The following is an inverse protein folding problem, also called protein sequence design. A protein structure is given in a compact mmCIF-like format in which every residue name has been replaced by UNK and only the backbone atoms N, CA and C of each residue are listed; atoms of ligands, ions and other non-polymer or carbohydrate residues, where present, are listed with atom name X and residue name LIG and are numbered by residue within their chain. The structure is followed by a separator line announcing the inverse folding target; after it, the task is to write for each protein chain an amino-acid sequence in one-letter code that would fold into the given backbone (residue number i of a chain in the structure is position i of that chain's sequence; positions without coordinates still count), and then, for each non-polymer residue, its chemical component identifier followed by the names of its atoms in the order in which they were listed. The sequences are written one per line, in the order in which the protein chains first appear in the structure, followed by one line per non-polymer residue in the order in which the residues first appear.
data_IF_027735684921
#
_entry.id   IF_027735684921
#
_cell.length_a   1.000
_cell.length_b   1.000
_cell.length_c   1.000
_cell.angle_alpha   90.00
_cell.angle_beta   90.00
_cell.angle_gamma   90.00
#
_symmetry.space_group_name_H-M   'P 1'
#
loop_
_entity.id
_entity.type
_entity.pdbx_description
1 polymer ?
#
# COMPACT_ATOMS: atom_id res chain seq x y z
N UNK A 1 -6.80 -21.46 -25.04
CA UNK A 1 -7.40 -19.93 -25.44
C UNK A 1 -6.45 -19.46 -24.64
N UNK A 2 -6.53 -18.13 -25.43
CA UNK A 2 -5.11 -16.57 -24.57
C UNK A 2 -6.02 -16.31 -23.79
N UNK A 3 -5.60 -16.42 -22.82
CA UNK A 3 -6.11 -15.05 -21.58
C UNK A 3 -5.77 -13.26 -21.58
N UNK A 4 -5.45 -12.85 -22.85
CA UNK A 4 -4.85 -12.12 -23.57
C UNK A 4 -5.31 -10.86 -23.28
N UNK A 5 -7.04 -10.81 -23.36
CA UNK A 5 -7.95 -10.02 -23.95
C UNK A 5 -8.37 -9.39 -23.03
N UNK A 6 -8.21 -9.22 -21.92
CA UNK A 6 -8.78 -8.37 -20.92
C UNK A 6 -8.97 -6.90 -21.35
N UNK A 7 -9.73 -6.61 -22.81
CA UNK A 7 -10.10 -5.33 -22.83
C UNK A 7 -11.01 -4.56 -21.48
N UNK A 8 -10.56 -3.34 -21.18
CA UNK A 8 -11.18 -2.63 -20.16
C UNK A 8 -12.83 -1.98 -20.46
N UNK A 9 -14.08 -2.67 -20.45
CA UNK A 9 -14.74 -2.20 -20.95
C UNK A 9 -15.51 -1.68 -19.23
N UNK A 10 -15.43 -0.51 -18.87
CA UNK A 10 -16.02 -0.26 -17.51
C UNK A 10 -17.35 -0.67 -17.69
N UNK A 11 -18.12 -1.73 -17.69
CA UNK A 11 -19.31 -1.98 -17.75
C UNK A 11 -19.79 -1.37 -16.47
N UNK A 12 -20.83 -0.39 -16.52
CA UNK A 12 -21.79 0.45 -15.27
C UNK A 12 -22.55 -0.95 -15.06
N UNK A 13 -22.37 -1.03 -13.40
CA UNK A 13 -23.41 -1.66 -12.40
C UNK A 13 -24.77 -2.04 -12.76
N UNK A 14 -25.34 -1.19 -13.31
CA UNK A 14 -26.74 -1.31 -13.75
C UNK A 14 -27.19 -1.96 -14.48
N UNK A 15 -26.55 -2.53 -15.53
CA UNK A 15 -26.51 -3.29 -16.91
C UNK A 15 -25.82 -4.57 -16.47
N UNK A 16 -26.03 -5.10 -15.27
CA UNK A 16 -25.47 -6.74 -14.75
C UNK A 16 -27.26 -7.55 -14.71
N UNK A 17 -27.36 -7.62 -15.90
CA UNK A 17 -28.99 -8.68 -15.69
C UNK A 17 -28.20 -9.98 -15.18
N UNK A 18 -29.31 -10.71 -14.20
CA UNK A 18 -28.88 -11.45 -13.70
C UNK A 18 -28.35 -13.26 -14.28
N UNK A 19 -28.21 -12.95 -15.96
CA UNK A 19 -27.89 -14.07 -16.99
C UNK A 19 -26.59 -13.74 -17.15
N UNK A 20 -25.77 -12.87 -16.71
CA UNK A 20 -24.48 -12.23 -16.45
C UNK A 20 -23.52 -12.98 -16.29
N UNK A 21 -24.51 -13.35 -14.91
CA UNK A 21 -23.69 -14.24 -14.02
C UNK A 21 -22.34 -15.30 -14.39
N UNK A 22 -22.35 -15.97 -15.64
CA UNK A 22 -21.81 -16.85 -16.18
C UNK A 22 -20.39 -16.52 -16.41
N UNK A 23 -19.73 -15.82 -16.03
CA UNK A 23 -18.11 -15.80 -15.77
C UNK A 23 -17.62 -16.69 -15.25
N UNK A 24 -16.96 -17.38 -16.38
CA UNK A 24 -16.59 -18.79 -16.41
C UNK A 24 -15.72 -19.25 -15.15
N UNK A 25 -15.76 -19.42 -14.04
CA UNK A 25 -15.72 -19.78 -12.54
C UNK A 25 -13.72 -20.01 -12.59
N UNK A 26 -13.67 -20.56 -13.62
CA UNK A 26 -12.25 -21.54 -14.36
C UNK A 26 -11.45 -20.14 -14.23
N UNK A 27 -11.62 -19.20 -14.08
CA UNK A 27 -11.06 -17.61 -14.22
C UNK A 27 -10.49 -17.36 -12.86
N UNK A 28 -11.28 -17.57 -12.00
CA UNK A 28 -11.05 -17.14 -10.51
C UNK A 28 -10.25 -18.33 -9.32
N UNK A 29 -10.44 -19.07 -10.18
CA UNK A 29 -9.47 -20.09 -9.26
C UNK A 29 -8.74 -21.30 -9.59
N UNK A 30 -7.32 -21.03 -9.15
CA UNK A 30 -6.74 -22.30 -10.14
C UNK A 30 -6.91 -23.45 -9.55
N UNK A 31 -6.98 -24.62 -10.60
CA UNK A 31 -7.47 -25.78 -9.44
C UNK A 31 -6.55 -26.64 -8.50
N UNK A 32 -5.64 -25.69 -8.41
CA UNK A 32 -4.52 -26.15 -7.44
C UNK A 32 -3.85 -24.76 -7.00
N UNK A 33 -3.93 -24.52 -5.71
CA UNK A 33 -3.10 -23.95 -4.74
C UNK A 33 -1.45 -23.56 -4.92
N UNK A 34 -1.23 -22.49 -5.87
CA UNK A 34 0.33 -23.01 -5.82
C UNK A 34 0.82 -22.21 -4.43
N UNK A 35 0.13 -22.01 -3.58
CA UNK A 35 0.95 -21.78 -2.19
C UNK A 35 -0.07 -22.57 -1.15
N UNK A 36 0.46 -22.91 -0.36
CA UNK A 36 -0.43 -23.51 1.02
C UNK A 36 -0.94 -22.35 1.51
N UNK A 37 -2.46 -22.54 2.39
CA UNK A 37 -2.86 -21.20 3.17
C UNK A 37 -1.88 -21.00 4.04
N UNK A 38 -1.01 -21.63 4.73
CA UNK A 38 -0.37 -21.02 5.69
C UNK A 38 0.19 -20.43 5.29
N UNK A 39 0.97 -20.42 3.75
CA UNK A 39 2.36 -19.58 3.30
C UNK A 39 1.74 -18.23 3.28
N UNK A 40 0.40 -18.01 2.52
CA UNK A 40 -0.30 -17.11 2.58
C UNK A 40 -1.19 -16.22 3.51
N UNK A 41 -1.51 -17.14 4.97
CA UNK A 41 -1.54 -16.52 6.19
C UNK A 41 -0.37 -15.55 6.71
N UNK A 42 0.37 -16.52 6.60
CA UNK A 42 2.25 -15.71 7.17
C UNK A 42 2.72 -14.62 6.48
N UNK A 43 2.22 -14.83 5.24
CA UNK A 43 2.52 -13.60 4.55
C UNK A 43 1.45 -12.18 5.01
N UNK A 44 0.37 -12.48 4.92
CA UNK A 44 -0.49 -11.65 5.54
C UNK A 44 -0.52 -10.71 7.01
N UNK A 45 0.09 -11.74 7.88
CA UNK A 45 0.14 -11.70 9.09
C UNK A 45 1.68 -10.70 9.12
N UNK A 46 2.48 -10.64 7.93
CA UNK A 46 3.92 -10.11 8.08
C UNK A 46 3.14 -8.71 7.47
N UNK A 47 2.58 -8.64 6.78
CA UNK A 47 2.13 -7.55 5.61
C UNK A 47 1.19 -6.46 7.07
N UNK A 48 0.41 -7.01 7.37
CA UNK A 48 -0.21 -6.17 8.42
C UNK A 48 0.67 -6.03 9.92
N UNK A 49 2.07 -6.24 10.17
CA UNK A 49 2.55 -6.29 11.19
C UNK A 49 3.08 -5.23 10.79
N UNK A 50 3.53 -4.72 9.39
CA UNK A 50 4.52 -3.69 8.92
C UNK A 50 3.52 -2.35 9.10
N UNK A 51 2.11 -2.63 8.37
CA UNK A 51 1.47 -1.45 8.69
C UNK A 51 0.80 -1.18 10.04
N UNK A 52 0.59 -2.00 10.69
CA UNK A 52 0.83 -1.72 12.67
C UNK A 52 2.03 -1.03 13.04
N UNK A 53 3.19 -0.87 12.55
CA UNK A 53 4.28 -0.25 13.10
C UNK A 53 4.24 0.63 12.58
N UNK A 54 3.66 0.98 11.19
CA UNK A 54 3.80 2.69 10.81
C UNK A 54 2.37 3.13 11.35
N UNK A 55 1.12 2.26 11.62
CA UNK A 55 -0.32 3.03 12.65
C UNK A 55 0.30 3.72 13.57
N UNK A 56 1.77 3.34 14.49
CA UNK A 56 2.76 3.48 15.66
C UNK A 56 3.76 4.55 15.70
N UNK A 57 3.56 4.70 14.05
CA UNK A 57 4.96 5.92 13.78
C UNK A 57 6.06 5.17 14.50
N UNK A 58 6.36 4.09 14.56
CA UNK A 58 7.33 3.48 14.93
C UNK A 58 8.36 2.94 13.41
N UNK A 59 9.19 4.00 13.44
CA UNK A 59 10.46 3.46 12.22
C UNK A 59 11.10 1.93 12.21
N UNK A 60 11.48 1.86 13.16
CA UNK A 60 12.68 0.85 13.76
C UNK A 60 11.60 -0.60 13.58
N UNK A 61 10.45 -0.75 14.11
CA UNK A 61 9.57 -2.13 14.29
C UNK A 61 9.46 -1.89 12.65
N UNK A 62 9.11 -0.99 11.98
CA UNK A 62 8.81 -1.18 10.59
C UNK A 62 9.74 -1.65 9.81
N UNK A 63 11.40 -1.32 9.53
CA UNK A 63 12.25 -1.78 9.34
C UNK A 63 12.55 -2.94 9.43
N UNK A 64 11.89 -3.56 10.51
CA UNK A 64 12.11 -4.91 11.20
C UNK A 64 11.25 -5.98 10.07
N UNK A 65 9.92 -5.45 10.41
CA UNK A 65 8.58 -6.27 9.43
C UNK A 65 8.65 -6.14 8.41
N UNK A 66 9.74 -5.42 7.50
CA UNK A 66 9.54 -4.76 6.48
C UNK A 66 10.54 -6.19 5.93
N UNK A 67 11.94 -6.37 6.67
CA UNK A 67 13.05 -7.30 6.28
C UNK A 67 12.43 -9.03 6.42
N UNK A 68 11.63 -8.89 7.58
CA UNK A 68 10.85 -10.29 7.51
C UNK A 68 9.91 -10.52 6.11
N UNK A 69 8.91 -9.34 5.99
CA UNK A 69 8.21 -9.34 5.04
C UNK A 69 8.87 -9.86 3.39
N UNK A 70 9.99 -8.83 2.72
CA UNK A 70 11.12 -9.51 2.31
C UNK A 70 11.50 -11.09 1.98
N UNK A 71 11.84 -11.36 3.41
CA UNK A 71 12.25 -13.01 3.76
C UNK A 71 10.99 -13.92 3.07
N UNK A 72 10.37 -13.97 3.03
CA UNK A 72 8.85 -14.49 2.51
C UNK A 72 8.84 -14.75 1.15
N UNK A 73 9.76 -15.87 0.71
CA UNK A 73 9.70 -15.90 -1.31
C UNK A 73 8.54 -16.72 -1.38
N UNK A 74 7.46 -16.15 -2.02
CA UNK A 74 6.47 -16.74 -3.11
C UNK A 74 6.54 -17.86 -4.29
N UNK A 75 6.45 -19.28 -4.36
CA UNK A 75 6.91 -19.32 -5.52
C UNK A 75 6.18 -19.38 -6.84
N UNK A 76 6.60 -19.15 -8.09
CA UNK A 76 5.65 -18.93 -9.04
C UNK A 76 5.66 -17.38 -8.96
N UNK A 77 5.73 -16.47 -7.92
CA UNK A 77 5.98 -15.32 -8.19
C UNK A 77 7.14 -14.25 -8.68
N UNK A 78 8.28 -15.33 -8.58
CA UNK A 78 9.64 -14.83 -8.94
C UNK A 78 10.00 -14.92 -10.41
N UNK A 79 9.16 -15.55 -11.27
CA UNK A 79 9.62 -15.34 -12.66
C UNK A 79 9.18 -14.26 -13.06
N UNK A 80 10.50 -13.63 -13.49
CA UNK A 80 10.20 -12.43 -14.51
C UNK A 80 9.92 -11.41 -13.57
N UNK A 81 10.88 -10.63 -12.78
CA UNK A 81 10.82 -9.33 -12.09
C UNK A 81 11.12 -8.32 -13.38
N UNK A 82 10.20 -8.04 -14.26
CA UNK A 82 9.71 -6.86 -15.12
C UNK A 82 9.93 -5.31 -14.46
N UNK A 83 10.73 -4.25 -14.25
CA UNK A 83 10.53 -2.91 -13.73
C UNK A 83 9.53 -2.74 -14.06
N UNK A 84 8.71 -3.04 -14.91
CA UNK A 84 7.04 -2.19 -14.39
C UNK A 84 6.36 -3.50 -13.26
N UNK A 85 6.41 -4.57 -12.82
CA UNK A 85 6.38 -5.10 -11.76
C UNK A 85 6.47 -4.50 -10.15
N UNK A 86 7.38 -4.55 -10.31
CA UNK A 86 8.59 -3.58 -9.60
C UNK A 86 7.99 -2.05 -8.96
N UNK A 87 7.62 -1.34 -9.97
CA UNK A 87 6.87 -0.28 -9.71
C UNK A 87 5.71 -0.25 -9.44
N UNK A 88 4.69 -1.75 -10.16
CA UNK A 88 3.52 -1.88 -9.69
C UNK A 88 3.30 -2.14 -7.92
N UNK A 89 4.42 -2.91 -7.37
CA UNK A 89 4.45 -3.12 -6.03
C UNK A 89 4.86 -1.95 -5.05
N UNK A 90 5.74 -0.68 -5.35
CA UNK A 90 5.79 0.54 -4.91
C UNK A 90 4.76 1.42 -4.83
N UNK A 91 3.94 1.04 -5.62
CA UNK A 91 2.83 2.29 -6.05
C UNK A 91 1.36 1.48 -5.45
N UNK A 92 1.38 0.49 -4.91
CA UNK A 92 0.84 -1.01 -3.79
C UNK A 92 1.26 -0.30 -2.88
N UNK A 93 2.03 -0.53 -2.07
CA UNK A 93 2.72 -0.04 -0.73
C UNK A 93 2.27 1.15 -0.62
N UNK A 94 2.74 2.34 -1.22
CA UNK A 94 3.21 3.42 -0.96
C UNK A 94 1.11 3.81 -0.76
N UNK A 95 -0.04 3.51 -1.52
CA UNK A 95 -1.26 3.49 -1.34
C UNK A 95 -1.71 3.03 0.30
N UNK A 96 -1.14 1.85 0.91
CA UNK A 96 -1.32 1.14 1.62
C UNK A 96 -0.73 1.92 3.09
N UNK A 97 0.75 2.26 2.56
CA UNK A 97 1.48 3.41 3.89
C UNK A 97 0.45 4.56 4.16
N UNK A 98 0.11 5.63 3.06
CA UNK A 98 -0.83 6.52 3.17
C UNK A 98 -2.22 6.40 4.05
N UNK A 99 -2.83 5.23 3.57
CA UNK A 99 -4.23 4.58 4.02
C UNK A 99 -4.16 4.52 5.64
N UNK A 100 -3.06 3.58 6.15
CA UNK A 100 -2.93 3.10 7.19
C UNK A 100 -2.22 4.95 7.87
N UNK A 101 -1.27 5.54 7.40
CA UNK A 101 -1.24 6.77 8.18
C UNK A 101 -2.22 7.87 8.47
N UNK A 102 -3.52 7.65 7.32
CA UNK A 102 -4.36 8.25 7.61
C UNK A 102 -5.64 7.58 8.46
N UNK A 103 -5.45 6.40 9.22
CA UNK A 103 -6.06 5.74 10.53
C UNK A 103 -5.50 6.18 11.09
N UNK A 104 -4.08 6.22 11.35
CA UNK A 104 -3.12 6.83 12.59
C UNK A 104 -3.63 8.49 13.08
N UNK A 105 -5.26 8.51 12.05
CA UNK A 105 -5.41 10.44 12.27
C UNK A 105 -4.30 11.03 11.67
N UNK A 106 -3.69 10.47 10.78
CA UNK A 106 -2.92 11.93 10.16
C UNK A 106 -3.26 12.23 9.26
N UNK A 107 -3.78 13.75 9.07
CA UNK A 107 -4.19 15.02 8.41
C UNK A 107 -4.24 14.45 6.73
N UNK A 108 -5.37 14.79 5.95
CA UNK A 108 -4.88 14.33 4.22
C UNK A 108 -3.64 15.37 3.63
N UNK A 109 -3.82 16.76 4.41
CA UNK A 109 -2.88 17.41 4.00
C UNK A 109 -1.42 17.37 3.93
N UNK A 110 -0.92 16.48 5.48
CA UNK A 110 0.29 15.97 5.30
C UNK A 110 0.73 15.20 4.35
N UNK A 111 -0.11 13.95 4.11
CA UNK A 111 -0.36 13.00 3.60
C UNK A 111 -0.52 13.12 1.84
N UNK A 112 -1.05 13.76 1.02
CA UNK A 112 -0.94 14.07 -0.48
C UNK A 112 0.14 14.33 -0.81
N UNK A 113 1.00 14.67 -0.40
CA UNK A 113 1.91 15.54 -1.27
C UNK A 113 2.87 14.55 -1.32
N UNK A 114 3.35 13.54 0.02
CA UNK A 114 4.53 12.80 0.66
C UNK A 114 3.50 11.89 -0.65
N UNK A 115 2.17 11.07 -0.51
CA UNK A 115 1.77 10.23 -1.60
C UNK A 115 2.22 10.54 -3.17
N UNK A 116 1.50 11.84 -3.46
CA UNK A 116 2.14 11.87 -5.02
C UNK A 116 3.83 11.92 -5.13
N UNK A 117 4.40 12.48 -4.59
CA UNK A 117 6.29 12.29 -4.64
C UNK A 117 6.58 11.15 -4.96
N UNK A 118 6.19 10.14 -3.87
CA UNK A 118 6.11 8.81 -4.04
C UNK A 118 6.09 8.08 -5.34
N UNK A 119 4.84 8.67 -5.48
CA UNK A 119 4.35 7.77 -6.67
C UNK A 119 5.04 8.42 -7.97
N UNK A 120 5.28 9.75 -8.19
CA UNK A 120 5.92 9.97 -9.21
C UNK A 120 7.81 9.42 -9.29
N UNK A 121 8.53 9.18 -7.81
CA UNK A 121 9.15 8.52 -7.48
C UNK A 121 9.64 7.14 -8.34
N UNK A 122 8.51 6.67 -7.79
CA UNK A 122 8.41 5.18 -8.51
C UNK A 122 8.13 4.65 -9.81
N UNK A 123 7.89 5.88 -10.96
CA UNK A 123 7.87 5.85 -12.04
C UNK A 123 9.28 5.76 -12.51
N UNK A 124 10.15 6.36 -11.60
CA UNK A 124 12.03 6.42 -11.99
C UNK A 124 12.65 5.18 -11.75
N UNK A 125 11.91 4.28 -11.37
CA UNK A 125 13.02 3.25 -10.76
C UNK A 125 12.84 2.76 -11.90
N UNK A 126 14.22 2.07 -12.22
CA UNK A 126 15.16 1.04 -13.27
C UNK A 126 15.06 0.19 -12.92
N UNK A 127 16.10 -0.24 -11.12
CA UNK A 127 17.01 -0.86 -10.32
C UNK A 127 16.31 -1.81 -9.18
N UNK A 128 16.42 -2.91 -8.94
CA UNK A 128 16.18 -3.76 -7.61
C UNK A 128 16.56 -2.30 -6.15
N UNK A 129 17.96 -1.84 -6.72
CA UNK A 129 19.18 -1.24 -5.99
C UNK A 129 17.55 0.11 -5.80
N UNK A 130 17.93 0.44 -6.63
CA UNK A 130 16.42 2.12 -6.31
C UNK A 130 15.05 1.54 -6.16
N UNK A 131 14.78 0.26 -5.94
CA UNK A 131 13.27 0.17 -5.68
C UNK A 131 13.55 0.18 -3.64
N UNK A 132 14.69 -0.63 -3.67
CA UNK A 132 15.10 -1.04 -1.80
C UNK A 132 14.90 0.41 -1.38
N UNK A 133 15.84 1.03 -1.45
CA UNK A 133 16.16 2.54 -1.41
C UNK A 133 14.94 3.39 -1.17
N UNK A 134 14.13 3.27 -2.18
CA UNK A 134 12.67 3.87 -2.20
C UNK A 134 11.87 3.82 -1.13
N UNK A 135 11.73 2.49 -0.80
CA UNK A 135 11.02 1.83 0.20
C UNK A 135 11.36 1.79 1.25
N UNK A 136 12.33 1.85 1.53
CA UNK A 136 13.18 2.27 2.91
C UNK A 136 12.80 3.24 3.33
N UNK A 137 13.31 4.69 2.33
CA UNK A 137 12.72 5.81 2.35
C UNK A 137 11.23 6.49 2.53
N UNK A 138 10.78 5.28 2.03
CA UNK A 138 9.13 6.04 2.13
C UNK A 138 8.69 5.40 3.26
N UNK A 139 8.67 4.55 3.89
CA UNK A 139 8.75 3.63 5.11
C UNK A 139 9.10 5.05 6.58
N UNK A 140 10.20 4.97 6.56
CA UNK A 140 10.44 6.27 7.47
C UNK A 140 9.70 7.31 7.42
N UNK A 141 9.45 8.02 6.03
CA UNK A 141 8.57 8.95 6.00
C UNK A 141 7.49 8.83 6.62
N UNK A 142 6.37 7.79 6.29
CA UNK A 142 5.62 8.11 6.91
C UNK A 142 5.43 7.56 8.15
N UNK A 143 6.23 6.74 8.76
CA UNK A 143 6.47 6.64 10.25
C UNK A 143 6.53 7.65 10.78
N UNK A 144 7.44 8.91 10.32
CA UNK A 144 7.84 9.87 10.61
C UNK A 144 6.40 11.45 10.76
N UNK A 145 5.64 11.02 9.58
CA UNK A 145 4.74 11.73 9.86
C UNK A 145 3.31 11.21 10.69
N UNK A 146 3.25 9.80 11.16
CA UNK A 146 2.64 9.71 12.27
C UNK A 146 2.87 9.97 13.38
N UNK A 147 3.93 9.82 13.69
CA UNK A 147 5.06 10.34 14.85
C UNK A 147 4.69 11.47 15.25
N UNK A 148 4.92 12.81 14.37
CA UNK A 148 4.81 14.44 14.19
C UNK A 148 3.27 15.00 14.07
N UNK A 149 2.51 13.88 13.28
CA UNK A 149 1.21 14.50 12.90
C UNK A 149 0.15 14.02 13.53
N UNK A 150 0.08 12.48 13.77
CA UNK A 150 -1.25 12.13 14.67
C UNK A 150 -2.13 12.89 15.54
N UNK A 151 -3.09 12.78 15.50
CA UNK A 151 -4.04 13.03 16.55
C UNK A 151 -4.49 12.18 16.77
N UNK A 152 -4.16 11.01 17.22
CA UNK A 152 -5.14 9.73 17.54
C UNK A 152 -4.73 10.27 19.48
N UNK A 153 -6.09 9.63 20.13
CA UNK A 153 -6.23 9.74 21.49
C UNK A 153 -6.73 11.50 21.85
N UNK A 154 -6.49 12.45 20.75
CA UNK A 154 -7.61 13.92 21.31
C UNK A 154 -8.90 13.80 20.61
N UNK A 155 -9.75 14.28 21.33
CA UNK A 155 -11.00 15.13 21.31
C UNK A 155 -11.15 15.85 20.02
N UNK A 156 -12.48 15.43 18.99
CA UNK A 156 -12.69 15.99 18.02
C UNK A 156 -12.63 17.51 18.03
N UNK A 157 -12.60 18.40 18.83
CA UNK A 157 -12.47 19.74 19.23
C UNK A 157 -11.15 20.30 18.97
N UNK A 158 -10.41 19.36 20.12
CA UNK A 158 -8.83 19.44 20.09
C UNK A 158 -8.21 19.42 18.88
N UNK A 159 -9.03 18.37 18.11
CA UNK A 159 -8.41 17.67 16.66
C UNK A 159 -8.35 18.70 15.45
N UNK A 160 -9.71 19.63 15.71
CA UNK A 160 -10.13 20.55 14.97
C UNK A 160 -9.53 21.49 14.89
N UNK A 161 -8.82 22.01 16.36
CA UNK A 161 -7.86 23.14 16.36
C UNK A 161 -6.28 22.93 16.37
N UNK A 162 -6.07 21.78 16.30
CA UNK A 162 -4.42 21.49 16.02
C UNK A 162 -4.78 21.76 14.35
N UNK A 163 -5.43 21.36 13.58
CA UNK A 163 -5.72 20.85 12.07
C UNK A 163 -5.35 22.09 11.78
N UNK A 164 -6.36 23.31 12.22
CA UNK A 164 -6.82 25.02 11.84
C UNK A 164 -5.17 25.37 12.01
N UNK A 165 -4.85 25.45 13.71
CA UNK A 165 -3.58 26.22 13.56
C UNK A 165 -2.62 25.72 12.63
N UNK A 166 -2.07 24.36 12.84
CA UNK A 166 -1.03 23.99 11.13
C UNK A 166 -1.41 24.30 9.89
N UNK A 167 -2.66 24.31 10.06
CA UNK A 167 -3.02 24.88 8.37
C UNK A 167 -2.68 26.40 7.86
N UNK A 168 -2.95 27.00 9.07
CA UNK A 168 -2.70 28.37 9.08
C UNK A 168 -1.34 29.17 9.45
N UNK A 169 -0.62 28.38 10.38
CA UNK A 169 0.59 29.25 11.04
C UNK A 169 1.92 29.13 9.32
N UNK A 170 1.20 28.62 8.10
CA UNK A 170 2.39 28.74 7.14
C UNK A 170 1.78 29.82 6.25
N UNK A 171 0.87 31.16 6.70
CA UNK A 171 0.58 31.79 6.18
C UNK A 171 0.96 33.32 6.22
N UNK A 172 2.42 33.69 7.00
CA UNK A 172 2.63 34.79 7.51
C UNK A 172 4.31 34.93 6.73
#
# INVERSE_FOLDING_TARGET
MNCSTFRTHWVNYTDLSPESADLPRQCLLPEKPVLSIQMLEDRYALENHLLDAVHHGDAELAMQALQSFRGVTIPGRMGHTKTTTVRFRVVALNALLRKEAERAEVHAFYLDTLYNDYLLAAGEITTEQQEQALVVEMLQQYCDRVARYSTAGYSVVIRNIIHYINLHLKED
#
